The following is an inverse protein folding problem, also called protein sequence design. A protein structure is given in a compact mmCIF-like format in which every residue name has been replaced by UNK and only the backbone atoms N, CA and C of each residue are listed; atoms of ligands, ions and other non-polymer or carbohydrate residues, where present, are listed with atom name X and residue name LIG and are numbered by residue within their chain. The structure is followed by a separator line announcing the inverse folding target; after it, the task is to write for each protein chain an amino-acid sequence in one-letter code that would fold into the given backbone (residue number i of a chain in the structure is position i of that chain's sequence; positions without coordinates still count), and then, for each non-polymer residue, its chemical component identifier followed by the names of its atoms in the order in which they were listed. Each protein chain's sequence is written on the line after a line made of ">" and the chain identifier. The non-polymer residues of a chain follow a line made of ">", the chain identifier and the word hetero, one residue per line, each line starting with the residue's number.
data_IF_393631690717
#
_entry.id   IF_393631690717
#
_cell.length_a   1.000
_cell.length_b   1.000
_cell.length_c   1.000
_cell.angle_alpha   90.00
_cell.angle_beta   90.00
_cell.angle_gamma   90.00
#
_symmetry.space_group_name_H-M   'P 1'
#
loop_
_entity.id
_entity.type
_entity.pdbx_description
1 polymer ?
#
# COMPACT_ATOMS: atom_id res chain seq x y z
N UNK A 1 -31.36 -3.88 -14.51
CA UNK A 1 -30.31 -3.78 -15.41
C UNK A 1 -29.33 -2.42 -15.72
N UNK A 2 -29.60 -1.51 -15.26
CA UNK A 2 -29.03 -0.02 -15.66
C UNK A 2 -27.78 0.13 -14.53
N UNK A 3 -28.32 -0.19 -13.32
CA UNK A 3 -27.30 -0.15 -11.97
C UNK A 3 -26.35 -1.17 -11.79
N UNK A 4 -26.49 -1.99 -12.49
CA UNK A 4 -24.91 -3.30 -11.90
C UNK A 4 -24.20 -2.89 -13.01
N UNK A 5 -24.47 -2.33 -14.36
CA UNK A 5 -23.22 -1.97 -15.29
C UNK A 5 -22.41 -0.67 -14.82
N UNK A 6 -23.65 0.02 -14.39
CA UNK A 6 -23.20 1.43 -13.86
C UNK A 6 -21.78 1.21 -12.90
N UNK A 7 -22.48 -0.08 -11.42
CA UNK A 7 -21.52 -0.16 -10.70
C UNK A 7 -19.95 -0.72 -10.74
N UNK A 8 -19.95 -1.58 -12.04
CA UNK A 8 -19.10 -2.11 -12.52
C UNK A 8 -17.72 -1.37 -13.47
N UNK A 9 -18.56 -0.34 -14.10
CA UNK A 9 -17.91 0.85 -14.74
C UNK A 9 -17.27 1.39 -13.85
N UNK A 10 -17.93 2.45 -12.22
CA UNK A 10 -17.25 2.48 -11.15
C UNK A 10 -16.14 2.01 -10.52
N UNK A 11 -16.34 0.61 -10.40
CA UNK A 11 -15.14 -0.34 -10.00
C UNK A 11 -14.15 0.03 -10.77
N UNK A 12 -14.35 0.08 -12.20
CA UNK A 12 -13.19 -0.13 -13.25
C UNK A 12 -12.06 1.17 -13.41
N UNK A 13 -13.32 2.13 -13.03
CA UNK A 13 -12.38 3.13 -13.25
C UNK A 13 -11.89 3.63 -11.54
N UNK A 14 -12.52 3.57 -11.03
CA UNK A 14 -11.70 3.19 -9.32
C UNK A 14 -10.25 2.44 -9.32
N UNK A 15 -10.38 1.50 -9.72
CA UNK A 15 -9.08 0.59 -9.72
C UNK A 15 -7.82 1.35 -10.24
N UNK A 16 -8.70 1.40 -11.83
CA UNK A 16 -6.89 2.24 -12.61
C UNK A 16 -7.03 3.77 -12.04
N UNK A 17 -7.26 4.07 -11.37
CA UNK A 17 -7.21 5.63 -11.14
C UNK A 17 -6.37 5.60 -9.45
N UNK A 18 -6.39 4.19 -8.59
CA UNK A 18 -5.49 3.89 -7.57
C UNK A 18 -4.80 3.24 -7.98
N UNK A 19 -4.37 2.68 -9.19
CA UNK A 19 -3.18 1.98 -9.89
C UNK A 19 -2.48 3.14 -10.47
N UNK A 20 -2.71 4.23 -11.05
CA UNK A 20 -2.22 5.48 -11.50
C UNK A 20 -1.62 6.39 -10.76
N UNK A 21 -2.02 6.21 -9.25
CA UNK A 21 -1.89 6.80 -8.37
C UNK A 21 -0.64 6.24 -7.08
N UNK A 22 -0.84 4.87 -7.22
CA UNK A 22 -0.25 4.22 -5.94
C UNK A 22 1.11 4.93 -5.38
N UNK A 23 1.95 5.14 -6.27
CA UNK A 23 3.58 6.31 -6.00
C UNK A 23 3.01 6.84 -5.51
N UNK A 24 2.02 7.88 -5.55
CA UNK A 24 1.76 9.35 -4.80
C UNK A 24 1.02 9.36 -3.31
N UNK A 25 0.60 8.00 -3.35
CA UNK A 25 -0.39 7.43 -1.89
C UNK A 25 0.73 6.97 -1.13
N UNK A 26 1.76 6.17 -2.01
CA UNK A 26 2.43 5.75 -0.64
C UNK A 26 3.45 6.36 -0.43
N UNK A 27 3.80 7.69 -1.31
CA UNK A 27 4.70 8.77 -1.03
C UNK A 27 4.66 9.39 -0.01
N UNK A 28 3.29 10.08 0.26
CA UNK A 28 1.98 9.99 0.88
C UNK A 28 2.19 10.03 2.45
N UNK A 29 1.85 8.49 2.57
CA UNK A 29 1.68 7.44 3.73
C UNK A 29 3.05 7.53 4.26
N UNK A 30 3.89 7.29 3.63
CA UNK A 30 5.36 7.52 4.13
C UNK A 30 5.92 8.51 5.12
N UNK A 31 5.23 9.46 4.20
CA UNK A 31 5.66 11.40 5.25
C UNK A 31 5.24 11.09 6.57
N UNK A 32 3.47 10.66 6.37
CA UNK A 32 3.05 10.33 7.37
C UNK A 32 3.49 9.38 8.58
N UNK A 33 3.76 8.18 8.36
CA UNK A 33 4.57 7.40 9.05
C UNK A 33 6.23 8.05 9.33
N UNK A 34 6.21 9.16 9.06
CA UNK A 34 7.63 9.99 9.52
C UNK A 34 8.81 9.55 8.95
N UNK A 35 8.74 8.83 8.00
CA UNK A 35 9.66 8.90 7.06
C UNK A 35 10.31 9.92 6.20
N UNK A 36 11.44 10.27 6.12
CA UNK A 36 12.38 11.51 5.45
C UNK A 36 12.48 10.97 3.87
N UNK A 37 11.43 10.67 2.95
CA UNK A 37 11.90 10.78 2.06
C UNK A 37 10.97 11.67 0.93
N UNK A 38 11.98 11.68 -0.57
CA UNK A 38 11.37 12.51 -1.74
C UNK A 38 10.51 11.37 -2.46
N UNK A 39 9.43 12.24 -3.00
CA UNK A 39 8.73 11.42 -4.46
C UNK A 39 9.36 10.86 -5.28
N UNK A 40 10.42 11.47 -5.81
CA UNK A 40 11.36 10.31 -6.60
C UNK A 40 11.62 8.98 -6.00
N UNK A 41 12.72 9.45 -4.79
CA UNK A 41 12.68 8.00 -4.06
C UNK A 41 12.12 7.35 -4.28
N UNK A 42 10.79 7.79 -3.27
CA UNK A 42 9.56 6.86 -2.99
C UNK A 42 9.74 5.73 -4.39
N UNK A 43 8.91 6.41 -5.44
CA UNK A 43 9.00 6.01 -7.23
C UNK A 43 9.79 4.67 -7.44
N UNK A 44 11.70 5.14 -7.04
CA UNK A 44 12.60 3.75 -7.12
C UNK A 44 12.00 2.90 -6.48
N UNK A 45 12.13 3.09 -5.36
CA UNK A 45 11.74 1.94 -4.06
C UNK A 45 9.93 0.70 -4.78
N UNK A 46 9.17 1.79 -5.09
CA UNK A 46 7.97 1.27 -5.66
C UNK A 46 7.92 0.63 -7.32
N UNK A 47 8.48 1.46 -7.93
CA UNK A 47 8.58 0.91 -9.37
C UNK A 47 9.96 -0.20 -9.91
N UNK A 48 10.68 0.43 -9.08
CA UNK A 48 12.13 -0.77 -9.66
C UNK A 48 12.99 -1.44 -8.72
N UNK A 49 12.18 -1.41 -7.45
CA UNK A 49 12.38 -2.39 -6.32
C UNK A 49 13.76 -1.74 -5.55
N UNK A 50 14.16 -1.16 -5.60
CA UNK A 50 15.73 -0.13 -5.34
C UNK A 50 15.71 0.10 -4.33
N UNK A 51 17.32 -0.11 -3.51
CA UNK A 51 16.76 0.79 -2.33
C UNK A 51 17.60 2.47 -2.88
N UNK A 52 17.65 2.92 -1.89
CA UNK A 52 17.63 5.08 -2.23
C UNK A 52 18.78 5.12 -1.19
N UNK A 53 19.69 5.95 -1.57
CA UNK A 53 20.57 5.76 -0.69
C UNK A 53 20.03 7.48 0.43
N UNK A 54 20.53 7.35 1.86
CA UNK A 54 20.16 8.43 2.50
C UNK A 54 18.84 7.85 3.32
N UNK A 55 18.03 7.09 2.94
CA UNK A 55 17.52 6.68 3.67
C UNK A 55 17.59 5.14 4.65
N UNK A 56 17.09 5.81 5.57
CA UNK A 56 17.05 4.68 6.46
C UNK A 56 16.29 3.15 6.43
N UNK A 57 17.02 1.90 7.48
CA UNK A 57 16.51 0.62 6.95
C UNK A 57 15.09 0.51 7.60
N UNK A 58 14.92 1.55 8.05
CA UNK A 58 13.15 1.08 8.68
C UNK A 58 12.44 1.86 7.97
N UNK A 59 12.88 3.40 7.35
CA UNK A 59 12.29 3.90 6.38
C UNK A 59 12.62 3.16 5.14
N UNK A 60 13.01 2.47 4.94
CA UNK A 60 13.76 1.26 3.33
C UNK A 60 12.21 0.37 3.53
N UNK A 61 12.31 -0.04 4.61
CA UNK A 61 10.99 -1.07 4.80
C UNK A 61 9.62 -0.65 4.88
N UNK A 62 9.64 0.42 5.64
CA UNK A 62 8.30 0.59 5.59
C UNK A 62 7.42 1.38 4.15
N UNK A 63 8.29 1.89 3.47
CA UNK A 63 7.87 2.28 2.07
C UNK A 63 7.84 0.88 1.28
N UNK A 64 8.54 0.02 1.58
CA UNK A 64 8.46 -1.42 0.89
C UNK A 64 6.78 -2.04 1.12
N UNK A 65 6.64 -2.05 2.53
CA UNK A 65 5.80 -2.35 3.14
C UNK A 65 4.54 -1.65 2.77
N UNK A 66 3.95 -1.06 2.28
CA UNK A 66 3.34 0.10 2.07
C UNK A 66 3.16 -0.71 0.73
N UNK A 67 3.61 -0.78 -0.49
CA UNK A 67 4.11 -1.18 -1.55
C UNK A 67 3.53 -2.54 -1.80
N UNK A 68 3.60 -3.31 -0.57
CA UNK A 68 3.24 -4.71 -0.97
C UNK A 68 1.72 -4.79 -0.03
N UNK A 69 1.23 -4.05 0.92
CA UNK A 69 0.13 -3.94 1.18
C UNK A 69 -0.78 -3.52 0.03
N UNK A 70 -0.32 -2.12 -0.55
CA UNK A 70 -1.13 -2.19 -1.80
C UNK A 70 -1.24 -3.23 -2.60
N UNK A 71 -0.19 -3.75 -3.24
CA UNK A 71 -0.44 -5.12 -3.82
C UNK A 71 -1.44 -5.97 -3.86
N UNK A 72 -1.37 -6.48 -2.39
CA UNK A 72 -2.13 -7.35 -1.50
C UNK A 72 -3.33 -7.10 -1.43
N UNK A 73 -4.61 -5.70 -1.63
CA UNK A 73 -5.57 -4.98 -1.93
C UNK A 73 -5.55 -5.02 -3.30
N UNK A 74 -4.52 -4.86 -4.11
CA UNK A 74 -5.11 -4.92 -5.84
C UNK A 74 -5.54 -6.42 -5.97
N UNK A 75 -4.62 -7.58 -5.45
CA UNK A 75 -4.92 -9.11 -5.97
C UNK A 75 -5.95 -9.56 -4.89
N UNK A 76 -6.73 -8.69 -3.88
CA UNK A 76 -8.20 -9.05 -3.11
C UNK A 76 -9.16 -8.14 -3.38
N UNK A 77 -9.28 -7.56 -4.54
CA UNK A 77 -10.29 -6.22 -4.46
C UNK A 77 -11.83 -6.94 -4.33
N UNK A 78 -12.20 -8.37 -4.90
CA UNK A 78 -13.51 -8.93 -4.33
C UNK A 78 -13.46 -9.80 -3.43
N UNK A 79 -12.64 -9.56 -2.71
CA UNK A 79 -12.59 -10.49 -1.40
C UNK A 79 -13.37 -9.68 -0.17
N UNK A 80 -13.97 -10.44 0.88
CA UNK A 80 -14.59 -9.48 2.05
C UNK A 80 -13.66 -8.50 2.23
N UNK A 81 -14.26 -7.28 3.04
CA UNK A 81 -13.49 -6.80 3.95
C UNK A 81 -13.75 -7.23 5.26
N UNK A 82 -13.30 -7.83 5.90
CA UNK A 82 -13.48 -8.22 7.34
C UNK A 82 -11.78 -8.39 8.30
N UNK A 83 -12.22 -8.54 8.98
CA UNK A 83 -11.44 -8.92 10.44
C UNK A 83 -9.74 -9.08 9.64
N UNK A 84 -10.24 -10.50 9.34
CA UNK A 84 -8.88 -11.20 8.81
C UNK A 84 -7.94 -10.26 7.51
N UNK A 85 -8.80 -10.01 6.72
CA UNK A 85 -8.31 -8.84 5.35
C UNK A 85 -7.83 -7.76 6.24
N UNK A 86 -8.14 -7.02 7.08
CA UNK A 86 -7.71 -5.94 7.72
C UNK A 86 -6.64 -5.76 8.81
N UNK A 87 -6.58 -7.43 9.40
CA UNK A 87 -5.40 -8.05 10.24
C UNK A 87 -4.05 -7.93 9.24
N UNK A 88 -4.45 -8.82 7.94
CA UNK A 88 -3.24 -9.16 6.75
C UNK A 88 -3.23 -8.35 6.55
N UNK A 89 -3.78 -7.21 6.17
CA UNK A 89 -2.81 -5.73 5.55
C UNK A 89 -1.97 -5.22 6.65
N UNK A 90 -2.44 -5.34 8.37
CA UNK A 90 -1.95 -4.89 8.89
C UNK A 90 -0.24 -5.46 9.21
N UNK A 91 -0.15 -6.83 9.38
CA UNK A 91 0.46 -8.05 9.21
C UNK A 91 1.49 -7.40 8.05
N UNK A 92 1.13 -7.14 7.23
CA UNK A 92 2.52 -6.70 5.76
C UNK A 92 2.61 -5.43 6.26
N UNK A 93 2.49 -4.50 7.09
CA UNK A 93 2.79 -3.15 7.11
C UNK A 93 3.46 -3.20 8.17
N UNK A 94 3.59 -3.96 9.48
CA UNK A 94 4.65 -4.13 10.40
C UNK A 94 5.40 -5.16 9.98
N UNK A 95 5.83 -5.69 9.08
CA UNK A 95 6.57 -6.79 8.71
C UNK A 95 7.97 -6.55 8.97
N UNK A 96 8.98 -7.10 9.83
CA UNK A 96 9.81 -6.92 10.07
C UNK A 96 10.10 -5.45 11.44
N UNK A 97 9.07 -4.64 11.40
CA UNK A 97 8.75 -3.64 12.24
C UNK A 97 8.46 -3.63 13.56
N UNK A 98 7.61 -4.33 14.02
CA UNK A 98 6.27 -4.11 14.83
C UNK A 98 6.30 -5.69 15.34
N UNK A 99 6.51 -6.17 16.40
CA UNK A 99 6.62 -7.55 16.85
C UNK A 99 5.35 -8.05 16.80
N UNK A 100 3.97 -7.60 17.29
CA UNK A 100 2.54 -8.23 17.21
C UNK A 100 1.97 -8.02 15.65
N UNK A 101 2.29 -7.56 14.67
CA UNK A 101 1.91 -7.13 13.21
C UNK A 101 0.63 -8.11 13.00
N UNK A 102 -0.41 -7.79 12.90
CA UNK A 102 -1.74 -8.21 12.27
C UNK A 102 -2.25 -8.79 13.63
N UNK A 103 -2.02 -8.50 15.10
CA UNK A 103 -2.51 -8.99 16.12
C UNK A 103 -3.38 -7.24 16.83
N UNK A 104 -4.29 -7.47 17.82
CA UNK A 104 -4.90 -6.98 18.58
C UNK A 104 -4.07 -6.45 19.49
N UNK A 105 -4.08 -5.17 20.30
CA UNK A 105 -3.68 -4.80 21.54
C UNK A 105 -4.31 -4.99 22.31
#
# INVERSE_FOLDING_TARGET
>A
MSTIAEAEKAVKFNVFYAKKNVVDSIWKEAIIEGVNITYPQAKVIVEHNQTVEGLTVTGTITVYNLKLAWNYLFEHLNSLVDFEFVAKINSILGASLVHNAGCIR
#
